data_IF_056544254867
#
_entry.id   IF_056544254867
#
_cell.length_a   1.000
_cell.length_b   1.000
_cell.length_c   1.000
_cell.angle_alpha   90.00
_cell.angle_beta   90.00
_cell.angle_gamma   90.00
#
_symmetry.space_group_name_H-M   'P 1'
#
loop_
_entity.id
_entity.type
_entity.pdbx_description
1 polymer ?
#
# COMPACT_ATOMS: atom_id res chain seq x y z
N UNK A 1 -48.71 61.08 21.08
CA UNK A 1 -47.76 61.27 20.73
C UNK A 1 -47.47 59.79 20.42
N UNK A 2 -47.36 59.44 19.00
CA UNK A 2 -46.74 58.00 18.63
C UNK A 2 -45.69 57.94 18.15
N UNK A 3 -44.64 57.24 18.11
CA UNK A 3 -43.37 57.45 17.15
C UNK A 3 -42.60 55.89 17.55
N UNK A 4 -42.86 54.99 16.51
CA UNK A 4 -42.83 54.17 16.08
C UNK A 4 -41.32 53.33 16.19
N UNK A 5 -41.24 52.05 16.98
CA UNK A 5 -39.78 51.36 17.11
C UNK A 5 -39.87 50.32 15.30
N UNK A 6 -38.61 51.16 14.78
CA UNK A 6 -38.79 49.86 13.47
C UNK A 6 -36.85 49.08 13.91
N UNK A 7 -37.98 47.79 13.79
CA UNK A 7 -36.19 46.67 13.86
C UNK A 7 -35.91 46.60 12.14
N UNK A 8 -34.99 46.43 11.57
CA UNK A 8 -34.51 46.42 10.59
C UNK A 8 -34.59 44.70 10.10
N UNK A 9 -35.41 44.06 9.65
CA UNK A 9 -35.16 42.93 9.11
C UNK A 9 -34.73 43.12 7.65
N UNK A 10 -33.09 42.62 7.56
CA UNK A 10 -32.74 41.88 6.23
C UNK A 10 -32.24 40.97 5.87
N UNK A 11 -33.28 39.70 5.13
CA UNK A 11 -32.79 38.35 5.01
C UNK A 11 -31.94 38.80 3.82
N UNK A 12 -30.64 38.00 3.99
CA UNK A 12 -29.35 38.14 2.64
C UNK A 12 -29.37 36.26 2.23
N UNK A 13 -30.65 36.02 1.82
CA UNK A 13 -30.56 34.89 0.37
C UNK A 13 -28.99 34.93 -0.17
N UNK A 14 -28.19 34.32 0.12
CA UNK A 14 -26.72 34.50 -0.64
C UNK A 14 -27.21 33.09 -1.65
N UNK A 15 -27.72 33.79 -2.79
CA UNK A 15 -28.11 32.55 -4.00
C UNK A 15 -26.34 32.79 -4.76
N UNK A 16 -26.50 31.61 -4.36
CA UNK A 16 -24.69 30.84 -5.26
C UNK A 16 -25.21 30.56 -6.65
N UNK A 17 -24.69 31.38 -7.27
CA UNK A 17 -25.14 31.06 -9.18
C UNK A 17 -24.11 29.75 -9.73
N UNK A 18 -24.95 29.25 -10.02
CA UNK A 18 -24.78 28.04 -11.03
C UNK A 18 -24.37 28.38 -12.07
N UNK A 19 -22.67 28.58 -12.70
CA UNK A 19 -22.55 28.43 -13.93
C UNK A 19 -20.93 28.27 -14.27
N UNK A 20 -19.91 27.39 -14.57
CA UNK A 20 -20.70 26.72 -15.89
C UNK A 20 -19.66 25.37 -16.62
N UNK A 21 -20.51 24.12 -16.81
CA UNK A 21 -19.61 22.99 -17.21
C UNK A 21 -19.21 22.93 -18.24
N UNK A 22 -17.94 23.39 -18.91
CA UNK A 22 -17.66 22.36 -20.39
C UNK A 22 -17.08 21.24 -20.25
N UNK A 23 -17.23 20.38 -21.04
CA UNK A 23 -17.03 19.56 -21.91
C UNK A 23 -15.90 18.61 -21.22
N UNK A 24 -16.16 17.43 -21.34
CA UNK A 24 -16.51 15.94 -21.39
C UNK A 24 -15.37 16.15 -22.79
N UNK A 25 -14.34 16.04 -23.16
CA UNK A 25 -13.57 15.38 -24.13
C UNK A 25 -13.21 14.12 -23.83
N UNK A 26 -14.05 13.11 -24.88
CA UNK A 26 -13.70 11.46 -24.93
C UNK A 26 -12.44 11.56 -26.03
N UNK A 27 -11.27 11.60 -25.93
CA UNK A 27 -10.34 10.65 -26.17
C UNK A 27 -9.98 9.53 -26.27
N UNK A 28 -10.60 8.84 -27.31
CA UNK A 28 -10.34 7.21 -27.67
C UNK A 28 -8.74 6.88 -27.59
N UNK A 29 -8.58 5.87 -26.81
CA UNK A 29 -6.86 5.65 -26.68
C UNK A 29 -6.91 4.01 -27.44
N UNK A 30 -6.01 4.25 -28.70
CA UNK A 30 -5.63 3.11 -29.91
C UNK A 30 -4.28 2.50 -28.85
N UNK A 31 -4.00 1.77 -28.66
CA UNK A 31 -3.02 0.97 -28.24
C UNK A 31 -2.56 0.26 -29.09
N UNK A 32 -1.62 0.21 -30.12
CA UNK A 32 -0.86 -0.93 -30.77
C UNK A 32 0.28 -1.79 -30.15
N UNK A 33 -0.08 -2.93 -29.19
CA UNK A 33 1.04 -3.51 -28.62
C UNK A 33 1.54 -4.11 -29.70
N UNK A 34 3.01 -3.63 -29.40
CA UNK A 34 4.10 -4.41 -29.92
C UNK A 34 5.15 -4.97 -28.99
N UNK A 35 5.13 -6.47 -29.54
CA UNK A 35 6.04 -7.32 -28.56
C UNK A 35 7.43 -7.60 -29.42
N UNK A 36 8.75 -6.73 -28.81
CA UNK A 36 9.85 -6.93 -29.16
C UNK A 36 10.20 -8.79 -27.73
N UNK A 37 10.49 -10.18 -28.35
CA UNK A 37 10.98 -11.02 -27.75
C UNK A 37 12.86 -10.89 -27.95
N UNK A 38 13.14 -10.14 -27.15
CA UNK A 38 14.68 -10.20 -26.91
C UNK A 38 14.75 -11.24 -25.78
N UNK A 39 15.28 -12.25 -26.50
CA UNK A 39 16.05 -13.30 -25.01
C UNK A 39 17.20 -13.14 -24.44
N UNK A 40 16.92 -13.17 -23.48
CA UNK A 40 17.78 -13.08 -22.62
C UNK A 40 19.21 -14.20 -22.74
N UNK A 41 20.34 -14.16 -23.30
CA UNK A 41 21.20 -15.15 -23.13
C UNK A 41 22.80 -14.86 -22.45
N UNK A 42 22.51 -15.30 -21.05
CA UNK A 42 23.68 -15.16 -19.83
C UNK A 42 24.71 -15.86 -20.69
N UNK A 43 25.71 -15.14 -20.61
CA UNK A 43 27.16 -16.00 -21.55
C UNK A 43 27.96 -15.21 -20.21
N UNK A 44 28.93 -16.47 -19.39
CA UNK A 44 30.18 -16.35 -18.50
C UNK A 44 31.00 -16.78 -19.05
N UNK A 45 32.16 -15.56 -19.29
CA UNK A 45 33.09 -16.01 -19.76
C UNK A 45 33.95 -16.92 -18.34
N UNK A 46 34.80 -17.76 -18.91
CA UNK A 46 35.67 -18.70 -17.83
C UNK A 46 37.01 -18.85 -18.70
N UNK A 47 37.74 -18.65 -17.32
CA UNK A 47 39.48 -18.49 -18.02
C UNK A 47 39.58 -20.08 -18.77
N UNK A 48 41.06 -19.90 -19.43
CA UNK A 48 42.01 -20.38 -19.53
C UNK A 48 42.40 -20.34 -21.68
N UNK A 49 43.52 -20.18 -21.55
CA UNK A 49 44.50 -20.67 -23.31
C UNK A 49 45.19 -21.40 -23.00
N UNK A 50 45.86 -22.31 -24.06
CA UNK A 50 45.99 -22.20 -24.98
C UNK A 50 46.08 -23.20 -25.97
N UNK A 51 46.21 -23.38 -27.24
CA UNK A 51 46.89 -24.60 -27.92
C UNK A 51 45.42 -24.66 -28.97
N UNK A 52 45.58 -25.22 -30.66
CA UNK A 52 46.17 -25.50 -31.82
C UNK A 52 45.16 -26.41 -32.03
N UNK A 53 44.54 -26.21 -33.57
CA UNK A 53 44.29 -26.92 -34.23
C UNK A 53 43.36 -28.13 -34.03
N UNK A 54 42.30 -28.14 -35.60
CA UNK A 54 42.14 -28.98 -36.11
C UNK A 54 40.15 -29.44 -36.07
N UNK A 55 39.35 -28.97 -37.04
CA UNK A 55 38.50 -30.15 -37.71
C UNK A 55 37.64 -30.77 -36.40
N UNK A 56 36.66 -30.99 -36.75
CA UNK A 56 35.32 -31.63 -37.36
C UNK A 56 33.82 -31.70 -36.85
N UNK A 57 33.33 -31.59 -38.18
CA UNK A 57 32.11 -31.90 -37.85
C UNK A 57 31.33 -33.12 -37.37
N UNK A 58 30.15 -33.23 -36.74
CA UNK A 58 29.26 -34.08 -36.10
C UNK A 58 27.47 -33.98 -36.03
N UNK A 59 26.81 -33.49 -37.06
CA UNK A 59 25.69 -33.97 -36.16
C UNK A 59 25.13 -35.08 -35.54
N UNK A 60 24.33 -34.41 -34.42
CA UNK A 60 24.08 -35.87 -33.72
C UNK A 60 22.29 -35.63 -33.73
N UNK A 61 21.22 -36.53 -33.95
CA UNK A 61 19.81 -36.07 -33.63
C UNK A 61 19.37 -37.31 -32.89
N UNK A 62 18.29 -36.59 -32.24
CA UNK A 62 17.37 -37.25 -31.42
C UNK A 62 17.21 -38.17 -30.11
N UNK A 63 16.73 -38.33 -29.16
CA UNK A 63 15.56 -39.46 -28.68
C UNK A 63 14.53 -39.09 -27.52
N UNK A 64 13.55 -39.19 -27.63
CA UNK A 64 12.54 -39.22 -26.64
C UNK A 64 12.74 -40.21 -25.50
N UNK A 65 12.09 -39.96 -24.42
CA UNK A 65 11.46 -41.11 -23.20
C UNK A 65 11.21 -40.37 -22.20
N UNK A 66 9.93 -40.49 -21.91
CA UNK A 66 8.48 -40.51 -21.24
C UNK A 66 8.88 -41.61 -19.59
N UNK A 67 8.88 -41.63 -18.83
CA UNK A 67 8.33 -42.61 -17.34
C UNK A 67 7.67 -42.02 -16.23
N UNK A 68 6.85 -42.53 -16.15
CA UNK A 68 5.75 -42.99 -14.82
C UNK A 68 6.04 -43.56 -14.00
N UNK A 69 6.68 -43.78 -12.87
CA UNK A 69 6.53 -44.11 -11.76
C UNK A 69 5.61 -43.59 -10.10
N UNK A 70 4.75 -44.97 -9.82
CA UNK A 70 4.02 -45.06 -9.05
C UNK A 70 4.43 -45.59 -7.74
N UNK A 71 4.49 -45.40 -6.24
CA UNK A 71 4.64 -46.20 -5.40
C UNK A 71 4.04 -46.32 -4.27
N UNK A 72 3.15 -47.68 -4.28
CA UNK A 72 2.38 -47.91 -3.16
C UNK A 72 3.17 -48.86 -1.75
N UNK A 73 2.62 -48.64 -0.96
CA UNK A 73 3.41 -49.27 0.00
C UNK A 73 3.00 -49.15 1.40
N UNK A 74 2.34 -50.29 1.57
CA UNK A 74 1.56 -50.57 3.10
C UNK A 74 2.12 -51.35 3.75
N UNK A 75 2.71 -50.60 5.12
CA UNK A 75 2.33 -51.41 6.13
C UNK A 75 2.04 -51.05 7.66
N UNK A 76 1.48 -52.52 8.53
CA UNK A 76 0.37 -52.32 9.30
C UNK A 76 1.05 -52.30 10.62
N UNK A 77 0.59 -51.55 11.95
CA UNK A 77 0.61 -52.58 13.52
C UNK A 77 1.73 -51.97 14.47
N UNK A 78 2.29 -51.05 15.39
CA UNK A 78 2.05 -51.60 16.41
C UNK A 78 1.69 -50.56 17.65
N UNK A 79 1.03 -50.63 18.56
CA UNK A 79 0.70 -49.48 19.93
C UNK A 79 1.06 -49.87 20.78
N UNK A 80 2.26 -49.35 21.40
CA UNK A 80 2.68 -48.99 23.00
C UNK A 80 1.55 -48.36 23.81
N UNK A 81 1.21 -48.73 24.81
CA UNK A 81 0.65 -48.10 25.90
C UNK A 81 1.29 -46.95 27.11
N UNK A 82 0.19 -45.97 27.54
CA UNK A 82 0.78 -45.15 28.16
C UNK A 82 2.39 -45.24 28.92
N UNK A 83 2.53 -43.75 28.56
CA UNK A 83 3.48 -43.28 29.70
C UNK A 83 3.12 -41.90 29.55
N UNK A 84 2.54 -41.46 31.06
CA UNK A 84 2.01 -40.36 31.99
C UNK A 84 3.11 -39.46 31.97
N UNK A 85 3.44 -38.72 31.23
CA UNK A 85 4.47 -37.51 30.93
C UNK A 85 3.88 -36.57 31.99
N UNK A 86 4.29 -36.27 33.42
CA UNK A 86 4.88 -35.03 34.47
C UNK A 86 4.72 -33.99 33.68
N UNK A 87 3.90 -32.98 33.42
CA UNK A 87 4.31 -31.84 32.96
C UNK A 87 4.67 -31.15 34.37
N UNK A 88 5.89 -30.24 34.07
CA UNK A 88 6.45 -29.43 34.92
C UNK A 88 5.47 -27.85 34.72
N UNK A 89 4.85 -27.55 35.74
CA UNK A 89 4.24 -26.53 35.53
C UNK A 89 4.57 -25.53 35.14
N UNK A 90 4.76 -24.75 33.95
CA UNK A 90 5.46 -23.76 33.70
C UNK A 90 5.05 -22.56 34.70
N UNK A 91 6.15 -21.61 34.99
CA UNK A 91 5.56 -20.77 36.07
C UNK A 91 4.80 -19.58 35.09
N UNK A 92 3.57 -19.16 35.61
CA UNK A 92 2.58 -18.41 35.25
C UNK A 92 3.48 -16.92 35.60
N UNK A 93 4.21 -16.17 34.14
CA UNK A 93 4.48 -15.11 34.48
C UNK A 93 3.41 -13.80 34.24
N UNK A 94 3.07 -13.40 35.42
CA UNK A 94 2.26 -12.61 36.00
C UNK A 94 2.65 -11.83 35.51
N UNK A 95 2.69 -11.40 33.54
CA UNK A 95 3.09 -9.83 33.39
C UNK A 95 1.92 -8.93 33.57
N UNK A 96 2.46 -7.68 34.27
CA UNK A 96 1.01 -6.56 34.37
C UNK A 96 0.25 -6.88 32.69
N UNK A 97 -1.17 -7.20 32.88
CA UNK A 97 -2.27 -6.55 32.04
C UNK A 97 -2.18 -5.04 31.74
N UNK A 98 -0.86 -4.62 30.91
CA UNK A 98 -1.20 -3.31 30.81
C UNK A 98 -2.22 -2.90 30.01
N UNK A 99 -3.34 -3.26 29.93
CA UNK A 99 -4.52 -2.65 29.58
C UNK A 99 -4.17 -1.18 28.26
N UNK A 100 -3.90 -1.45 26.85
CA UNK A 100 -3.72 -0.34 26.30
C UNK A 100 -4.90 0.67 26.83
N UNK A 101 -4.65 1.40 27.37
CA UNK A 101 -5.76 2.86 27.53
C UNK A 101 -5.93 3.37 25.84
N UNK A 102 -6.70 2.94 25.35
CA UNK A 102 -7.40 3.55 23.77
C UNK A 102 -7.60 4.97 24.58
N UNK A 103 -7.36 5.98 23.18
CA UNK A 103 -7.17 7.27 23.74
C UNK A 103 -8.53 7.03 23.42
N UNK A 104 -9.40 8.05 25.00
CA UNK A 104 -10.69 8.22 25.36
C UNK A 104 -11.82 8.50 23.96
N UNK A 105 -12.45 8.16 23.48
CA UNK A 105 -13.15 8.38 22.17
C UNK A 105 -13.62 10.13 23.12
N UNK A 106 -13.10 10.60 21.83
CA UNK A 106 -13.73 12.19 22.42
C UNK A 106 -12.64 13.77 22.61
N UNK A 107 -11.12 13.17 22.43
CA UNK A 107 -10.59 14.61 22.59
C UNK A 107 -9.70 14.57 20.69
N UNK A 108 -10.37 15.29 20.42
CA UNK A 108 -10.02 15.11 18.78
C UNK A 108 -9.51 16.63 18.68
N UNK A 109 -8.53 17.08 18.42
CA UNK A 109 -7.80 18.30 17.91
C UNK A 109 -8.68 19.13 17.54
N UNK A 110 -8.96 20.64 17.62
CA UNK A 110 -10.04 21.28 16.77
C UNK A 110 -9.79 21.79 15.23
N UNK A 111 -11.01 21.50 14.69
CA UNK A 111 -11.14 21.54 13.50
C UNK A 111 -9.49 22.44 12.76
N UNK A 112 -9.17 22.64 11.65
CA UNK A 112 -7.93 23.20 11.30
C UNK A 112 -6.67 22.95 11.97
N UNK A 113 -6.95 22.44 13.16
CA UNK A 113 -5.78 22.29 13.49
C UNK A 113 -4.33 21.11 12.45
N UNK A 114 -3.30 21.51 12.11
CA UNK A 114 -2.32 21.12 11.62
C UNK A 114 -1.58 19.90 12.14
N UNK A 115 -1.15 18.67 11.47
CA UNK A 115 0.03 18.12 11.47
C UNK A 115 0.73 17.18 10.62
N UNK A 116 2.08 17.04 11.33
CA UNK A 116 2.73 16.99 9.73
C UNK A 116 2.65 15.72 9.61
N UNK A 117 2.96 14.98 7.86
CA UNK A 117 2.94 13.78 7.96
C UNK A 117 4.11 12.77 8.12
N UNK A 118 4.66 12.18 6.93
CA UNK A 118 5.71 10.89 7.21
C UNK A 118 7.09 11.77 6.90
N UNK A 119 6.96 12.58 6.97
CA UNK A 119 8.57 13.72 6.53
C UNK A 119 9.53 12.83 5.27
N UNK A 120 8.99 12.05 4.34
CA UNK A 120 9.78 11.04 3.39
C UNK A 120 9.89 12.01 2.10
N UNK A 121 11.40 12.47 1.95
CA UNK A 121 11.63 13.10 0.72
C UNK A 121 12.50 12.79 0.22
N UNK A 122 13.46 13.82 -0.97
CA UNK A 122 14.88 13.55 -1.65
C UNK A 122 15.74 12.13 -1.90
N UNK A 123 16.58 11.71 -1.50
CA UNK A 123 17.38 10.50 -1.37
C UNK A 123 16.25 9.43 -0.32
N UNK A 124 15.68 9.57 0.49
CA UNK A 124 14.91 8.66 1.32
C UNK A 124 13.67 8.19 0.28
N UNK A 125 13.10 9.18 -0.42
CA UNK A 125 12.36 9.10 -1.16
C UNK A 125 12.11 8.11 -2.44
N UNK A 126 13.62 8.31 -2.92
CA UNK A 126 14.20 7.12 -3.88
C UNK A 126 14.39 5.95 -3.47
N UNK A 127 15.12 5.94 -2.17
CA UNK A 127 15.24 4.33 -1.26
C UNK A 127 14.24 3.54 -1.26
N UNK A 128 13.18 4.61 -0.78
CA UNK A 128 11.66 3.85 -0.50
C UNK A 128 10.83 3.10 -2.29
N UNK A 129 11.02 4.01 -3.57
CA UNK A 129 10.30 4.01 -4.30
C UNK A 129 11.49 2.41 -5.06
N UNK A 130 13.01 2.24 -4.44
CA UNK A 130 13.54 1.15 -4.92
C UNK A 130 13.28 -0.29 -4.66
N UNK A 131 12.70 0.15 -2.89
CA UNK A 131 12.27 -0.68 -2.50
C UNK A 131 10.96 -1.32 -2.58
N UNK A 132 10.21 -0.61 -3.04
CA UNK A 132 8.89 -0.98 -3.59
C UNK A 132 8.86 -1.23 -4.75
N UNK A 133 9.78 -1.08 -5.77
CA UNK A 133 9.82 -1.66 -7.19
C UNK A 133 10.55 -2.96 -7.35
N UNK A 134 11.08 -3.28 -6.15
CA UNK A 134 11.62 -5.04 -5.41
C UNK A 134 10.56 -5.40 -4.85
N UNK A 135 9.34 -4.66 -5.12
CA UNK A 135 7.89 -5.95 -4.29
C UNK A 135 8.03 -5.43 -2.54
N UNK A 136 8.61 -4.88 -2.47
CA UNK A 136 8.72 -4.44 -0.66
C UNK A 136 7.34 -3.42 -0.45
N UNK A 137 6.48 -3.81 0.26
CA UNK A 137 5.08 -2.56 0.46
C UNK A 137 4.45 -2.19 -0.69
N UNK A 138 4.04 -3.28 -1.79
CA UNK A 138 3.26 -2.77 -2.39
C UNK A 138 1.84 -1.80 -2.50
N UNK A 139 1.20 -1.63 -1.44
CA UNK A 139 0.73 -1.14 -1.09
C UNK A 139 0.85 0.67 -1.15
N UNK A 140 2.44 0.77 -1.13
CA UNK A 140 2.93 2.52 -1.42
C UNK A 140 1.96 3.07 -2.63
N UNK A 141 2.24 2.10 -3.52
CA UNK A 141 1.70 2.59 -4.76
C UNK A 141 0.08 2.55 -4.71
N UNK A 142 -0.72 2.81 -4.15
CA UNK A 142 -1.85 2.80 -3.88
C UNK A 142 -1.94 4.14 -2.70
N UNK A 143 -2.87 5.20 -3.34
CA UNK A 143 -2.87 6.59 -2.38
C UNK A 143 -3.50 6.31 -1.15
N UNK A 144 -5.24 5.44 -1.41
CA UNK A 144 -5.89 4.91 -0.29
C UNK A 144 -5.51 4.25 0.56
N UNK A 145 -4.24 3.19 0.13
CA UNK A 145 -3.85 2.22 0.76
C UNK A 145 -2.94 3.27 1.92
N UNK A 146 -1.89 4.04 1.47
CA UNK A 146 -1.28 4.72 2.03
C UNK A 146 -1.65 5.49 3.39
N UNK A 147 -3.19 6.61 2.59
CA UNK A 147 -3.88 6.82 3.66
C UNK A 147 -4.72 6.48 4.43
N UNK A 148 -4.53 5.41 4.56
CA UNK A 148 -5.34 4.41 5.57
C UNK A 148 -3.98 3.86 7.25
N UNK A 149 -3.20 3.24 5.78
CA UNK A 149 -2.25 3.01 6.49
C UNK A 149 -1.60 4.23 7.88
N UNK A 150 -1.17 5.47 7.11
CA UNK A 150 -0.92 6.23 7.80
C UNK A 150 -2.02 6.96 9.14
N UNK A 151 -3.71 7.14 8.94
CA UNK A 151 -4.42 6.97 9.92
C UNK A 151 -4.58 5.96 11.06
N UNK A 152 -4.43 4.80 10.22
CA UNK A 152 -4.42 3.67 11.22
C UNK A 152 -3.43 3.68 12.42
N UNK A 153 -1.90 4.01 11.71
CA UNK A 153 -0.51 4.25 12.88
C UNK A 153 -0.86 5.33 13.41
N UNK A 154 -1.07 6.44 12.62
CA UNK A 154 -0.75 7.91 13.75
C UNK A 154 -2.32 7.67 14.83
N UNK A 155 -3.06 7.60 14.90
CA UNK A 155 -4.51 7.81 15.51
C UNK A 155 -5.30 6.09 15.91
N UNK A 156 -4.64 5.45 15.62
CA UNK A 156 -5.18 4.15 15.60
C UNK A 156 -6.47 4.15 15.13
N UNK A 157 -7.10 4.40 13.70
CA UNK A 157 -8.59 4.25 13.32
C UNK A 157 -7.92 2.77 12.69
N UNK A 158 -9.26 1.88 13.18
CA UNK A 158 -9.80 0.52 12.72
C UNK A 158 -10.63 0.72 11.57
N UNK A 159 -9.96 0.47 9.95
CA UNK A 159 -10.63 0.66 8.91
C UNK A 159 -11.47 2.06 8.46
N UNK A 160 -10.34 2.86 8.60
CA UNK A 160 -11.21 4.42 8.23
C UNK A 160 -11.84 4.30 6.91
N UNK A 161 -12.52 5.42 6.13
CA UNK A 161 -12.97 5.49 4.86
C UNK A 161 -12.24 6.72 4.20
N UNK A 162 -12.03 6.33 3.68
CA UNK A 162 -11.06 6.86 2.64
C UNK A 162 -11.78 7.83 1.47
N UNK A 163 -12.27 9.10 1.20
CA UNK A 163 -12.49 9.77 0.00
C UNK A 163 -11.72 10.79 -0.62
N UNK A 164 -11.89 10.93 -2.07
CA UNK A 164 -11.03 12.04 -2.39
C UNK A 164 -11.40 12.96 -2.96
N UNK A 165 -10.81 14.21 -2.46
CA UNK A 165 -11.02 15.45 -2.24
C UNK A 165 -9.87 16.24 -3.66
N UNK A 166 -9.80 15.71 -4.30
CA UNK A 166 -8.86 16.36 -5.36
C UNK A 166 -7.62 15.60 -5.75
N UNK A 167 -6.97 16.26 -6.89
CA UNK A 167 -5.48 15.32 -6.84
C UNK A 167 -4.73 15.90 -5.76
N UNK A 168 -4.10 14.69 -5.03
CA UNK A 168 -3.26 14.44 -4.06
C UNK A 168 -3.56 14.89 -2.91
N UNK A 169 -5.18 14.91 -2.48
CA UNK A 169 -5.81 15.08 -1.26
C UNK A 169 -6.77 13.70 -0.96
N UNK A 170 -6.76 13.65 0.17
CA UNK A 170 -7.91 12.55 0.93
C UNK A 170 -8.14 13.03 2.05
N UNK A 171 -9.61 12.41 2.45
CA UNK A 171 -10.17 12.94 3.75
C UNK A 171 -10.69 11.34 3.93
N UNK A 172 -9.82 11.58 5.09
CA UNK A 172 -10.17 10.22 6.27
C UNK A 172 -10.78 10.39 6.92
N UNK A 173 -12.21 9.67 7.27
CA UNK A 173 -13.04 9.08 8.10
C UNK A 173 -12.91 8.32 9.04
N UNK A 174 -12.63 8.45 10.75
CA UNK A 174 -12.61 7.28 11.56
C UNK A 174 -13.73 6.94 12.12
N UNK A 175 -13.88 6.01 13.01
CA UNK A 175 -15.01 4.98 13.63
C UNK A 175 -16.01 5.86 14.34
N UNK A 176 -15.33 6.77 15.15
CA UNK A 176 -16.56 8.19 15.41
C UNK A 176 -16.79 9.23 15.22
N UNK A 177 -16.82 9.21 13.60
CA UNK A 177 -16.67 10.28 12.68
C UNK A 177 -15.66 11.32 12.93
N UNK A 178 -14.95 10.94 13.16
CA UNK A 178 -13.56 12.18 13.14
C UNK A 178 -13.11 12.11 11.86
N UNK A 179 -12.63 13.21 11.14
CA UNK A 179 -12.12 13.57 9.72
C UNK A 179 -10.99 14.25 10.03
N UNK A 180 -10.29 13.80 9.02
CA UNK A 180 -8.87 14.48 8.54
C UNK A 180 -8.61 14.47 7.15
N UNK A 181 -7.98 15.88 6.62
CA UNK A 181 -7.95 16.13 5.40
C UNK A 181 -6.38 16.12 5.08
N UNK A 182 -5.78 15.12 4.27
CA UNK A 182 -4.23 14.40 4.17
C UNK A 182 -4.16 15.16 2.89
N UNK A 183 -2.81 15.45 2.81
CA UNK A 183 -2.16 16.29 1.68
C UNK A 183 -1.32 15.05 1.52
N UNK A 184 -1.37 14.66 0.07
CA UNK A 184 -0.27 13.41 -0.25
C UNK A 184 0.65 13.81 -1.51
N UNK A 185 1.51 13.05 -1.38
CA UNK A 185 2.68 13.61 -2.63
C UNK A 185 3.15 12.35 -3.58
N UNK A 186 3.65 12.49 -4.33
CA UNK A 186 4.97 11.28 -4.75
C UNK A 186 6.26 11.73 -5.34
N UNK A 187 6.97 12.04 -4.40
CA UNK A 187 8.46 12.39 -4.14
C UNK A 187 9.71 11.99 -4.98
N UNK A 188 9.43 10.74 -5.18
CA UNK A 188 10.57 9.84 -5.83
C UNK A 188 10.14 9.98 -7.72
N UNK A 189 9.08 9.68 -7.84
CA UNK A 189 8.48 9.27 -9.44
C UNK A 189 6.90 9.62 -9.47
N UNK A 190 6.70 9.83 -10.33
CA UNK A 190 5.10 10.72 -10.49
C UNK A 190 4.48 9.95 -11.47
N UNK A 191 3.01 9.89 -11.15
CA UNK A 191 2.07 8.95 -11.68
C UNK A 191 1.71 7.41 -11.24
N UNK A 192 1.45 6.55 -12.21
CA UNK A 192 1.50 5.17 -12.51
C UNK A 192 2.36 4.18 -11.79
N UNK A 193 2.89 4.20 -10.79
CA UNK A 193 3.69 3.65 -10.54
C UNK A 193 4.99 4.33 -9.05
N UNK A 194 4.37 5.50 -9.02
CA UNK A 194 5.53 6.46 -8.20
C UNK A 194 4.60 5.71 -7.00
N UNK A 195 5.92 6.32 -5.86
CA UNK A 195 5.69 5.83 -4.64
C UNK A 195 4.38 7.54 -3.78
N UNK A 196 3.55 6.88 -3.19
CA UNK A 196 2.66 7.68 -2.20
C UNK A 196 3.35 8.23 -0.51
N UNK A 197 3.36 8.91 -0.13
CA UNK A 197 3.78 9.39 0.76
C UNK A 197 2.30 10.70 1.37
N UNK A 198 2.11 10.98 2.74
CA UNK A 198 1.67 12.22 3.53
C UNK A 198 2.38 13.02 3.51
N UNK A 199 2.38 14.13 3.31
CA UNK A 199 2.82 15.73 3.78
C UNK A 199 2.44 15.79 5.02
N UNK A 200 1.61 16.51 4.90
CA UNK A 200 0.41 17.33 6.22
C UNK A 200 -0.70 16.51 6.19
N UNK A 201 -1.35 16.77 7.33
CA UNK A 201 -2.40 17.06 7.41
C UNK A 201 -3.66 17.75 8.36
N UNK A 202 -4.76 18.10 7.90
CA UNK A 202 -5.69 18.97 8.92
C UNK A 202 -6.87 18.38 9.98
N UNK A 203 -7.06 18.67 11.01
CA UNK A 203 -8.36 17.80 11.66
C UNK A 203 -9.80 18.92 10.96
N UNK A 204 -10.96 18.17 10.87
CA UNK A 204 -11.83 19.18 9.82
C UNK A 204 -13.18 19.16 10.57
#
# INVERSE_FOLDING_TARGET
>A
MRSHTRLPHRSGHRQIRATDIPRVIAVAVGVAVAVPLGACSTDSPASEGPNTAEYRSTTQTAAVNTTVETHDGSGSVERPSSGRAEFPSAPTSELPVVSPSGPTAGDHPPAGTAFPGEGISGDAAAQLQQSVDAGHQPWRLDEDAVARAFVSGRFGWSQPAITHGGPYLAVATGPDGQRVSLQLSQPARKNNGGVWVVESGIWL
#
